data_IF_339592602008
#
_entry.id   IF_339592602008
#
_cell.length_a   1.000
_cell.length_b   1.000
_cell.length_c   1.000
_cell.angle_alpha   90.00
_cell.angle_beta   90.00
_cell.angle_gamma   90.00
#
_symmetry.space_group_name_H-M   'P 1'
#
loop_
_entity.id
_entity.type
_entity.pdbx_description
1 polymer ?
#
# COMPACT_ATOMS: atom_id res chain seq x y z
N UNK A 1 -14.90 -16.74 8.46
CA UNK A 1 -15.97 -17.06 7.32
C UNK A 1 -16.59 -15.79 6.62
N UNK A 2 -16.44 -14.48 5.62
CA UNK A 2 -17.78 -14.14 5.55
C UNK A 2 -18.27 -14.47 4.81
N UNK A 3 -19.83 -14.24 4.83
CA UNK A 3 -20.83 -14.37 5.72
C UNK A 3 -22.00 -13.64 4.76
N UNK A 4 -21.96 -14.34 3.06
CA UNK A 4 -22.62 -13.65 2.58
C UNK A 4 -23.77 -13.24 2.01
N UNK A 5 -24.23 -14.57 2.50
CA UNK A 5 -26.05 -14.59 2.30
C UNK A 5 -26.58 -13.89 3.23
N UNK A 6 -25.74 -13.56 4.46
CA UNK A 6 -26.62 -12.80 5.80
C UNK A 6 -26.40 -11.45 5.60
N UNK A 7 -25.19 -10.99 4.53
CA UNK A 7 -24.82 -9.38 4.25
C UNK A 7 -26.11 -9.19 2.94
N UNK A 8 -26.27 -9.96 2.35
CA UNK A 8 -27.65 -9.99 1.28
C UNK A 8 -28.88 -9.78 2.12
N UNK A 9 -29.23 -10.23 2.76
CA UNK A 9 -30.07 -10.34 3.55
C UNK A 9 -30.64 -8.92 4.64
N UNK A 10 -29.02 -8.04 5.43
CA UNK A 10 -28.89 -7.42 5.72
C UNK A 10 -29.29 -5.84 4.47
N UNK A 11 -28.52 -6.43 3.53
CA UNK A 11 -28.70 -4.91 2.98
C UNK A 11 -29.99 -4.68 2.48
N UNK A 12 -30.86 -5.71 2.30
CA UNK A 12 -32.61 -5.85 1.50
C UNK A 12 -33.28 -4.78 2.56
N UNK A 13 -33.11 -5.05 4.09
CA UNK A 13 -33.47 -4.68 4.97
C UNK A 13 -33.04 -2.99 5.19
N UNK A 14 -32.20 -2.25 4.64
CA UNK A 14 -32.28 -1.14 4.91
C UNK A 14 -33.00 0.52 4.14
N UNK A 15 -33.14 1.06 4.53
CA UNK A 15 -33.78 2.18 3.85
C UNK A 15 -33.30 2.48 2.30
N UNK A 16 -33.89 2.89 1.34
CA UNK A 16 -33.29 3.40 -0.15
C UNK A 16 -32.23 4.07 0.13
N UNK A 17 -31.93 5.01 1.03
CA UNK A 17 -31.01 6.29 1.20
C UNK A 17 -29.82 5.79 2.04
N UNK A 18 -30.15 4.32 2.42
CA UNK A 18 -28.90 3.79 3.46
C UNK A 18 -28.41 2.66 2.10
N UNK A 19 -29.32 1.97 1.38
CA UNK A 19 -28.54 1.03 0.61
C UNK A 19 -27.95 2.28 -0.98
N UNK A 20 -28.14 3.02 -0.81
CA UNK A 20 -27.71 4.21 -1.78
C UNK A 20 -26.54 4.21 -1.18
N UNK A 21 -25.65 4.56 0.16
CA UNK A 21 -24.94 4.79 0.84
C UNK A 21 -24.00 3.93 0.45
N UNK A 22 -24.35 2.40 0.57
CA UNK A 22 -23.36 1.22 0.48
C UNK A 22 -22.83 1.14 -0.54
N UNK A 23 -23.97 1.25 -1.81
CA UNK A 23 -23.54 1.22 -3.09
C UNK A 23 -22.22 2.57 -3.49
N UNK A 24 -22.57 3.50 -2.77
CA UNK A 24 -21.58 4.34 -3.34
C UNK A 24 -20.09 4.37 -2.86
N UNK A 25 -20.39 3.58 -1.40
CA UNK A 25 -19.20 3.02 -1.02
C UNK A 25 -18.47 1.80 -1.38
N UNK A 26 -18.78 1.09 -2.18
CA UNK A 26 -18.40 0.22 -3.06
C UNK A 26 -18.06 0.55 -4.41
N UNK A 27 -18.40 1.89 -5.24
CA UNK A 27 -17.96 2.23 -6.05
C UNK A 27 -16.94 2.91 -6.04
N UNK A 28 -16.70 3.85 -4.85
CA UNK A 28 -15.42 4.33 -4.26
C UNK A 28 -14.18 3.22 -3.89
N UNK A 29 -14.58 2.10 -3.66
CA UNK A 29 -13.40 0.90 -3.11
C UNK A 29 -13.36 0.24 -4.14
N UNK A 30 -14.01 0.49 -5.34
CA UNK A 30 -13.77 -0.25 -6.42
C UNK A 30 -12.42 0.67 -7.47
N UNK A 31 -13.07 1.72 -7.23
CA UNK A 31 -12.30 3.10 -7.86
C UNK A 31 -10.69 2.92 -7.00
N UNK A 32 -10.98 3.17 -6.19
CA UNK A 32 -9.48 3.18 -5.71
C UNK A 32 -8.86 1.89 -5.72
N UNK A 33 -9.04 0.48 -6.29
CA UNK A 33 -8.50 -0.41 -5.73
C UNK A 33 -8.03 -0.91 -7.72
N UNK A 34 -9.20 -0.36 -8.37
CA UNK A 34 -8.85 -0.31 -9.94
C UNK A 34 -7.44 0.98 -10.61
N UNK A 35 -7.38 1.61 -9.25
CA UNK A 35 -6.50 2.99 -9.54
C UNK A 35 -5.03 2.35 -8.64
N UNK A 36 -5.33 1.50 -7.68
CA UNK A 36 -3.91 1.45 -7.01
C UNK A 36 -2.96 0.64 -7.80
N UNK A 37 -1.59 2.08 -7.54
CA UNK A 37 -0.69 1.91 -8.60
C UNK A 37 0.05 0.64 -8.42
N UNK A 38 0.22 0.06 -9.82
CA UNK A 38 0.73 -1.30 -10.01
C UNK A 38 2.35 -1.15 -9.37
N UNK A 39 2.36 -2.55 -8.55
CA UNK A 39 3.42 -2.64 -7.59
C UNK A 39 5.08 -1.96 -8.54
N UNK A 40 5.47 -1.10 -8.00
CA UNK A 40 6.38 -0.51 -8.61
C UNK A 40 7.76 -1.78 -8.67
N UNK A 41 7.91 -1.95 -10.13
CA UNK A 41 9.13 -2.69 -10.30
C UNK A 41 10.38 -2.13 -10.30
N UNK A 42 10.66 -2.34 -8.94
CA UNK A 42 12.19 -1.70 -8.30
C UNK A 42 13.30 -2.38 -9.22
N UNK A 43 13.29 -3.66 -8.96
CA UNK A 43 14.14 -4.22 -9.57
C UNK A 43 14.46 -4.15 -10.50
N UNK A 44 13.83 -3.73 -11.78
CA UNK A 44 14.13 -3.19 -13.31
C UNK A 44 13.82 -1.84 -13.35
N UNK A 45 13.54 -0.70 -12.55
CA UNK A 45 13.87 0.51 -12.69
C UNK A 45 15.18 0.77 -12.84
N UNK A 46 15.57 2.38 -13.72
CA UNK A 46 16.24 2.64 -13.34
C UNK A 46 16.79 3.95 -11.81
N UNK A 47 18.23 2.99 -11.45
CA UNK A 47 18.53 3.74 -9.74
C UNK A 47 18.08 5.39 -10.22
N UNK A 48 17.68 5.97 -9.44
CA UNK A 48 17.38 7.37 -9.55
C UNK A 48 17.91 7.84 -7.89
N UNK A 49 19.10 8.94 -8.32
CA UNK A 49 19.83 9.51 -7.28
C UNK A 49 21.30 10.10 -7.24
N UNK A 50 21.36 10.74 -6.76
CA UNK A 50 22.90 11.49 -6.49
C UNK A 50 23.89 9.80 -6.13
N UNK A 51 23.59 8.92 -5.20
CA UNK A 51 24.36 7.56 -4.35
C UNK A 51 24.58 6.92 -5.34
N UNK A 52 23.98 6.96 -7.00
CA UNK A 52 24.41 5.33 -7.53
C UNK A 52 25.67 4.91 -7.49
N UNK A 53 26.88 5.99 -8.23
CA UNK A 53 28.35 5.80 -8.23
C UNK A 53 28.89 5.65 -6.46
N UNK A 54 27.85 5.71 -5.59
CA UNK A 54 28.63 5.76 -4.27
C UNK A 54 29.52 4.42 -4.08
N UNK A 55 30.36 4.08 -3.15
CA UNK A 55 30.93 2.40 -2.94
C UNK A 55 30.02 1.83 -1.76
N UNK A 56 29.30 2.73 -0.75
CA UNK A 56 28.73 2.29 0.26
C UNK A 56 27.15 1.54 -0.28
N UNK A 57 26.52 1.94 -1.76
CA UNK A 57 25.69 1.45 -2.08
C UNK A 57 25.85 0.41 -3.01
N UNK A 58 26.92 -0.35 -2.79
CA UNK A 58 26.93 -1.66 -3.23
C UNK A 58 26.64 -3.12 -1.81
N UNK A 59 26.60 -2.20 -0.66
CA UNK A 59 25.82 -2.75 0.73
C UNK A 59 25.12 -1.43 1.23
N UNK A 60 24.01 -1.03 1.13
CA UNK A 60 23.61 -0.29 1.53
C UNK A 60 22.75 -0.19 3.18
N UNK A 61 22.57 -1.68 3.37
CA UNK A 61 22.31 -2.49 4.83
C UNK A 61 23.67 -2.10 5.64
N UNK A 62 24.54 -3.03 4.94
CA UNK A 62 26.00 -2.70 6.19
C UNK A 62 26.34 -1.24 6.45
N UNK A 63 26.08 -0.16 5.41
CA UNK A 63 26.54 1.01 5.42
C UNK A 63 25.34 1.72 6.60
N UNK A 64 24.23 1.80 6.52
CA UNK A 64 23.54 2.04 7.27
C UNK A 64 23.74 1.37 8.78
N UNK A 65 23.84 0.08 8.82
CA UNK A 65 23.73 -0.63 9.96
C UNK A 65 25.58 -0.22 11.05
N UNK A 66 26.42 0.16 10.20
CA UNK A 66 27.78 0.80 10.47
C UNK A 66 27.67 2.23 10.84
N UNK A 67 26.72 3.01 10.22
CA UNK A 67 26.61 4.84 10.52
C UNK A 67 25.22 4.30 11.90
N UNK A 68 24.90 3.63 11.88
CA UNK A 68 23.71 3.65 13.78
C UNK A 68 24.87 3.44 14.15
N UNK A 69 25.65 2.61 14.45
CA UNK A 69 26.72 2.06 15.89
C UNK A 69 27.18 3.17 15.80
N UNK A 70 27.96 3.64 15.04
CA UNK A 70 28.92 5.16 15.05
C UNK A 70 28.86 6.48 15.80
N UNK A 71 27.04 6.51 15.32
CA UNK A 71 26.83 8.15 15.55
C UNK A 71 25.86 8.04 16.74
N UNK A 72 24.61 6.51 17.02
CA UNK A 72 23.73 7.12 17.99
C UNK A 72 23.85 6.23 19.22
N UNK A 73 25.16 5.22 19.47
CA UNK A 73 25.38 4.93 20.60
C UNK A 73 25.60 5.61 21.68
N UNK A 74 24.54 6.12 22.06
CA UNK A 74 24.99 6.68 23.34
C UNK A 74 23.76 6.49 24.45
#
# INVERSE_FOLDING_TARGET
>A
MLDIERLTSDFITLSETDRQRVLDFVATLKERYEQAPKPLDLENSAFVGMWRDRLEMQDSIAWVRTIRQQHWRN
#
